data_IF_911556734185
#
_entry.id   IF_911556734185
#
_cell.length_a   1.000
_cell.length_b   1.000
_cell.length_c   1.000
_cell.angle_alpha   90.00
_cell.angle_beta   90.00
_cell.angle_gamma   90.00
#
_symmetry.space_group_name_H-M   'P 1'
#
loop_
_entity.id
_entity.type
_entity.pdbx_description
1 polymer ?
#
# COMPACT_ATOMS: atom_id res chain seq x y z
N UNK A 1 -4.55 13.16 -3.10
CA UNK A 1 -5.41 12.27 -3.27
C UNK A 1 -6.10 11.79 -4.26
N UNK A 2 -5.73 12.11 -5.73
CA UNK A 2 -5.74 11.25 -7.04
C UNK A 2 -5.12 9.49 -6.98
N UNK A 3 -3.50 9.48 -6.15
CA UNK A 3 -3.31 7.93 -5.81
C UNK A 3 -4.22 7.38 -5.21
N UNK A 4 -4.62 8.14 -4.06
CA UNK A 4 -5.68 7.11 -3.14
C UNK A 4 -6.92 6.83 -3.73
N UNK A 5 -7.48 7.51 -4.74
CA UNK A 5 -8.88 7.41 -5.57
C UNK A 5 -8.24 6.01 -6.24
N UNK A 6 -7.41 6.28 -7.11
CA UNK A 6 -6.78 5.28 -8.04
C UNK A 6 -6.53 3.89 -7.49
N UNK A 7 -6.35 3.57 -6.36
CA UNK A 7 -6.39 2.45 -5.20
C UNK A 7 -7.25 1.84 -5.13
N UNK A 8 -8.38 3.32 -4.80
CA UNK A 8 -9.84 2.64 -4.26
C UNK A 8 -10.43 2.09 -5.05
N UNK A 9 -10.07 3.01 -6.15
CA UNK A 9 -11.33 2.22 -7.65
C UNK A 9 -10.38 0.66 -8.04
N UNK A 10 -9.28 0.65 -7.98
CA UNK A 10 -8.92 -0.77 -8.28
C UNK A 10 -9.17 -2.07 -7.47
N UNK A 11 -9.45 -1.10 -6.07
CA UNK A 11 -9.60 -2.54 -4.89
C UNK A 11 -11.20 -2.82 -5.09
N UNK A 12 -12.03 -1.72 -5.72
CA UNK A 12 -13.47 -1.69 -5.72
C UNK A 12 -13.78 -3.36 -6.43
N UNK A 13 -14.93 -3.71 -5.99
CA UNK A 13 -15.81 -4.96 -6.91
C UNK A 13 -16.71 -4.89 -7.55
N UNK A 14 -17.37 -3.61 -7.63
CA UNK A 14 -18.15 -2.78 -8.90
C UNK A 14 -17.48 -3.50 -10.54
N UNK A 15 -18.53 -3.51 -10.71
CA UNK A 15 -18.39 -4.30 -12.16
C UNK A 15 -17.93 -2.79 -13.14
N UNK A 16 -18.74 -1.64 -12.92
CA UNK A 16 -18.21 -0.40 -13.55
C UNK A 16 -17.16 0.11 -13.03
N UNK A 17 -16.68 -0.39 -11.91
CA UNK A 17 -15.47 0.34 -11.29
C UNK A 17 -14.27 -0.31 -12.04
N UNK A 18 -14.61 -2.02 -12.22
CA UNK A 18 -13.06 -2.44 -12.83
C UNK A 18 -13.11 -2.03 -14.07
N UNK A 19 -14.00 -1.90 -14.81
CA UNK A 19 -13.92 -0.89 -16.41
C UNK A 19 -12.70 0.12 -16.45
N UNK A 20 -13.38 1.02 -15.50
CA UNK A 20 -12.76 2.06 -15.41
C UNK A 20 -11.48 1.89 -14.55
N UNK A 21 -10.58 1.01 -13.58
CA UNK A 21 -10.02 0.43 -13.06
C UNK A 21 -8.87 0.53 -14.37
N UNK A 22 -9.18 -0.93 -15.01
CA UNK A 22 -8.42 -1.19 -16.50
C UNK A 22 -8.02 -0.73 -17.35
N UNK A 23 -8.83 0.60 -17.61
CA UNK A 23 -8.37 1.58 -18.67
C UNK A 23 -7.50 2.59 -18.08
N UNK A 24 -7.45 2.86 -16.64
CA UNK A 24 -6.27 3.77 -15.69
C UNK A 24 -4.99 2.95 -15.98
N UNK A 25 -5.18 1.71 -15.80
CA UNK A 25 -4.58 0.71 -15.71
C UNK A 25 -3.45 0.98 -17.09
N UNK A 26 -4.16 0.48 -17.94
CA UNK A 26 -3.77 0.15 -19.63
C UNK A 26 -2.90 2.04 -19.57
N UNK A 27 -3.45 2.79 -19.43
CA UNK A 27 -3.12 3.95 -19.56
C UNK A 27 -1.30 4.55 -18.60
N UNK A 28 -1.56 4.07 -17.69
CA UNK A 28 -0.63 4.26 -16.37
C UNK A 28 0.52 3.19 -16.52
N UNK A 29 0.43 1.81 -17.50
CA UNK A 29 1.35 0.78 -16.92
C UNK A 29 2.13 0.92 -18.39
N UNK A 30 3.85 0.82 -17.63
CA UNK A 30 4.53 0.50 -19.41
C UNK A 30 4.11 -0.59 -19.98
N UNK A 31 4.34 -0.07 -21.87
CA UNK A 31 4.33 -1.57 -22.17
C UNK A 31 4.82 -2.77 -22.10
N UNK A 32 6.31 -2.38 -21.46
CA UNK A 32 7.14 -3.36 -21.08
C UNK A 32 7.35 -3.24 -19.39
N UNK A 33 7.84 -4.35 -18.81
CA UNK A 33 8.38 -4.18 -17.14
C UNK A 33 10.08 -3.89 -17.09
N UNK A 34 10.87 -3.19 -18.52
CA UNK A 34 11.93 -3.17 -18.45
C UNK A 34 11.82 -1.47 -18.31
N UNK A 35 10.55 -1.17 -18.75
CA UNK A 35 10.35 0.43 -18.42
C UNK A 35 9.63 1.01 -17.54
N UNK A 36 9.54 0.15 -16.44
CA UNK A 36 8.26 0.69 -15.11
C UNK A 36 10.07 0.88 -14.50
N UNK A 37 9.65 2.02 -13.26
CA UNK A 37 10.51 2.99 -12.71
C UNK A 37 11.24 1.88 -11.54
N UNK A 38 12.16 1.79 -11.19
CA UNK A 38 12.85 1.10 -10.36
C UNK A 38 12.31 1.95 -9.20
N UNK A 39 12.06 0.72 -8.19
CA UNK A 39 11.28 0.61 -6.99
C UNK A 39 11.84 -0.42 -6.43
N UNK A 40 12.44 0.08 -5.23
CA UNK A 40 12.76 -1.33 -4.41
C UNK A 40 11.67 -1.84 -3.52
N UNK A 41 11.52 -3.54 -3.41
CA UNK A 41 10.23 -3.95 -2.58
C UNK A 41 10.75 -4.62 -1.58
N UNK A 42 10.32 -4.48 -0.11
CA UNK A 42 10.55 -4.99 1.00
C UNK A 42 9.76 -5.76 1.61
N UNK A 43 9.40 -6.84 2.17
CA UNK A 43 8.49 -7.52 2.68
C UNK A 43 8.76 -7.70 4.38
N UNK A 44 7.85 -7.27 4.84
CA UNK A 44 8.34 -7.11 6.86
C UNK A 44 7.19 -7.64 7.24
N UNK A 45 7.73 -8.94 7.95
CA UNK A 45 6.62 -9.73 8.72
C UNK A 45 7.39 -10.24 10.18
N UNK A 46 6.43 -10.77 11.04
CA UNK A 46 6.98 -10.87 12.50
C UNK A 46 5.54 -11.36 13.19
N UNK A 47 5.48 -11.37 14.30
CA UNK A 47 4.57 -11.73 15.41
C UNK A 47 3.65 -10.27 15.72
N UNK A 48 2.73 -10.34 16.54
CA UNK A 48 1.75 -9.12 17.13
C UNK A 48 2.78 -8.28 17.90
N UNK A 49 3.39 -7.31 18.65
CA UNK A 49 4.19 -6.45 19.60
C UNK A 49 5.89 -6.77 18.72
N UNK A 50 5.96 -7.82 18.09
CA UNK A 50 7.38 -7.47 17.67
C UNK A 50 8.17 -6.17 16.73
N UNK A 51 7.69 -4.68 17.01
CA UNK A 51 8.14 -3.52 17.22
C UNK A 51 8.36 -3.01 15.30
N UNK A 52 7.28 -3.54 14.29
CA UNK A 52 7.42 -4.01 12.86
C UNK A 52 7.28 -2.28 12.61
N UNK A 53 6.20 -1.90 13.00
CA UNK A 53 5.91 -0.55 12.94
C UNK A 53 6.47 0.39 13.33
N UNK A 54 7.32 -0.06 14.84
CA UNK A 54 8.03 0.99 14.68
C UNK A 54 9.84 1.11 13.91
N UNK A 55 9.73 -0.10 13.25
CA UNK A 55 10.85 -0.44 12.37
C UNK A 55 10.91 0.30 11.12
N UNK A 56 9.70 0.15 10.57
CA UNK A 56 9.11 0.63 9.10
C UNK A 56 9.04 2.74 9.51
N UNK A 57 8.88 2.90 10.54
CA UNK A 57 8.83 4.41 10.59
C UNK A 57 10.61 4.93 10.69
N UNK A 58 10.80 4.38 11.43
CA UNK A 58 12.08 4.77 11.75
C UNK A 58 13.11 4.68 10.52
N UNK A 59 13.21 3.21 9.69
CA UNK A 59 13.73 3.46 8.37
C UNK A 59 13.30 4.26 7.16
N UNK A 60 11.57 4.63 7.32
CA UNK A 60 11.22 5.54 6.34
C UNK A 60 12.06 6.64 6.80
N UNK A 61 11.87 7.32 7.81
CA UNK A 61 12.08 8.57 8.13
C UNK A 61 12.85 8.90 7.72
N UNK A 62 14.44 7.72 7.86
CA UNK A 62 15.91 8.18 7.64
C UNK A 62 15.69 8.03 5.80
N UNK A 63 14.83 7.07 5.35
CA UNK A 63 15.11 7.27 3.52
C UNK A 63 14.26 8.33 3.25
N UNK A 64 12.70 9.16 3.70
CA UNK A 64 12.83 10.12 3.10
C UNK A 64 13.98 11.58 3.04
N UNK A 65 14.64 11.54 4.26
CA UNK A 65 15.31 12.26 4.80
C UNK A 65 16.64 12.29 3.73
N UNK A 66 17.02 11.56 3.48
CA UNK A 66 17.94 11.09 2.39
C UNK A 66 17.31 11.26 1.02
N UNK A 67 16.23 12.10 0.76
CA UNK A 67 15.58 12.52 -0.32
C UNK A 67 14.58 11.31 -1.15
N UNK A 68 14.44 9.82 -0.44
CA UNK A 68 13.73 9.16 -1.21
C UNK A 68 12.22 9.60 -1.05
N UNK A 69 11.45 8.59 -2.34
CA UNK A 69 10.15 8.63 -1.59
C UNK A 69 9.85 7.24 -1.58
N UNK A 70 8.71 6.86 -0.40
CA UNK A 70 8.83 5.79 0.47
C UNK A 70 7.09 5.43 0.29
N UNK A 71 6.92 4.18 0.07
CA UNK A 71 5.57 3.29 -0.02
C UNK A 71 5.22 2.63 1.22
N UNK A 72 4.11 2.18 1.79
CA UNK A 72 4.00 1.43 2.78
C UNK A 72 2.57 1.04 2.70
N UNK A 73 2.49 -0.24 1.91
CA UNK A 73 1.23 -0.74 2.39
C UNK A 73 0.87 -2.18 3.35
N UNK A 74 0.22 -2.04 4.18
CA UNK A 74 -0.20 -2.94 5.52
C UNK A 74 -0.65 -4.18 4.85
N UNK A 75 -0.61 -5.22 5.23
CA UNK A 75 -1.23 -6.51 4.69
C UNK A 75 -1.38 -7.10 6.02
N UNK A 76 -2.89 -7.04 6.53
CA UNK A 76 -3.12 -7.84 7.96
C UNK A 76 -4.26 -8.73 7.68
N UNK A 77 -4.25 -10.16 7.45
CA UNK A 77 -4.75 -10.87 7.29
C UNK A 77 -6.03 -10.85 8.36
N UNK A 78 -5.93 -10.43 9.38
CA UNK A 78 -7.10 -10.17 10.56
C UNK A 78 -8.06 -9.30 10.56
N UNK A 79 -7.35 -7.97 9.70
CA UNK A 79 -8.26 -7.19 9.26
C UNK A 79 -10.11 -7.32 8.83
N UNK A 80 -9.81 -8.97 8.25
CA UNK A 80 -11.01 -9.45 7.20
C UNK A 80 -12.09 -9.81 8.52
N UNK A 81 -11.50 -10.10 9.79
CA UNK A 81 -12.75 -10.50 10.41
C UNK A 81 -13.06 -8.91 11.61
N UNK A 82 -12.31 -7.64 11.20
CA UNK A 82 -11.85 -6.87 12.23
C UNK A 82 -12.75 -5.61 11.49
N UNK A 83 -13.27 -5.80 10.22
CA UNK A 83 -13.74 -4.75 9.46
C UNK A 83 -12.65 -3.71 8.68
N UNK A 84 -11.32 -4.04 9.08
CA UNK A 84 -10.28 -3.19 8.27
C UNK A 84 -9.73 -2.16 9.39
N UNK A 85 -8.49 -2.04 9.69
CA UNK A 85 -7.80 -1.14 10.42
C UNK A 85 -7.46 0.28 9.55
N UNK A 86 -8.44 1.23 9.15
CA UNK A 86 -8.28 2.27 7.98
C UNK A 86 -7.32 3.52 8.88
N UNK A 87 -6.82 3.06 10.56
CA UNK A 87 -6.45 3.84 11.25
C UNK A 87 -5.20 3.35 11.44
N UNK A 88 -5.56 2.45 12.33
CA UNK A 88 -4.44 1.48 13.31
C UNK A 88 -2.97 1.33 12.68
N UNK A 89 -2.64 1.53 11.70
CA UNK A 89 -1.06 1.46 11.04
C UNK A 89 -0.54 3.20 10.82
N UNK A 90 -1.53 3.55 10.69
CA UNK A 90 -1.46 5.51 10.65
C UNK A 90 -1.06 6.23 12.05
N UNK A 91 -1.97 5.36 13.09
CA UNK A 91 -1.55 6.04 14.15
C UNK A 91 -0.20 5.30 14.75
N UNK A 92 0.53 4.42 14.49
CA UNK A 92 1.10 3.23 14.60
C UNK A 92 2.88 4.58 14.24
N UNK A 93 2.92 5.27 13.19
CA UNK A 93 3.30 5.64 12.86
C UNK A 93 3.47 7.64 12.46
N UNK A 94 3.42 8.13 13.50
CA UNK A 94 2.52 9.52 13.46
C UNK A 94 3.83 10.69 12.96
N UNK A 95 5.29 10.52 13.00
CA UNK A 95 6.29 10.84 12.08
C UNK A 95 5.93 10.46 10.14
N UNK A 96 6.03 10.03 9.91
CA UNK A 96 6.23 8.81 8.35
C UNK A 96 4.70 9.29 8.18
N UNK A 97 4.05 9.11 8.18
CA UNK A 97 2.60 9.31 8.46
C UNK A 97 2.27 11.18 8.17
N UNK A 98 2.90 11.72 8.33
CA UNK A 98 2.63 13.27 7.99
C UNK A 98 4.06 13.51 6.97
N UNK A 99 4.69 12.70 6.60
CA UNK A 99 5.96 13.34 5.45
C UNK A 99 5.28 13.25 4.00
N UNK A 100 5.37 14.50 3.05
CA UNK A 100 4.50 14.70 1.74
C UNK A 100 5.23 13.97 0.98
N UNK A 101 6.48 13.01 1.30
CA UNK A 101 7.21 12.07 0.52
C UNK A 101 7.09 10.55 0.93
N UNK A 102 6.34 10.89 1.60
CA UNK A 102 5.49 9.20 2.27
C UNK A 102 3.87 8.79 2.25
N UNK A 103 3.75 7.69 1.28
CA UNK A 103 2.98 7.10 1.51
C UNK A 103 1.84 6.07 2.42
N UNK A 104 1.30 5.96 3.39
CA UNK A 104 0.76 4.80 4.31
C UNK A 104 -0.75 4.50 3.44
N UNK A 105 -0.55 3.53 3.04
CA UNK A 105 -1.83 2.45 3.15
C UNK A 105 -2.32 1.18 4.16
N UNK A 106 -3.19 1.89 4.31
CA UNK A 106 -3.66 0.73 5.98
C UNK A 106 -4.31 -0.67 5.14
N UNK A 107 -4.26 -1.47 5.47
CA UNK A 107 -5.27 -2.43 5.40
C UNK A 107 -6.20 -2.24 5.14
N UNK A 108 -6.52 -3.16 4.01
CA UNK A 108 -8.14 -3.22 3.23
C UNK A 108 -9.18 -4.06 4.33
N UNK A 109 -10.88 -3.51 4.32
CA UNK A 109 -11.65 -4.35 5.24
C UNK A 109 -11.77 -5.86 5.22
N UNK A 110 -11.51 -6.17 4.00
CA UNK A 110 -12.11 -7.60 3.42
C UNK A 110 -11.20 -8.11 2.31
N UNK A 111 -11.11 -9.42 3.14
CA UNK A 111 -10.70 -10.25 2.56
C UNK A 111 -9.85 -10.84 1.33
N UNK A 112 -9.00 -11.07 0.60
CA UNK A 112 -8.10 -11.94 -0.38
C UNK A 112 -6.60 -11.99 -0.06
N UNK A 113 -6.28 -13.18 0.86
CA UNK A 113 -5.05 -12.68 0.38
C UNK A 113 -3.92 -13.43 -1.11
N UNK A 114 -4.69 -12.51 -2.33
CA UNK A 114 -3.73 -12.34 -3.07
C UNK A 114 -4.96 -11.44 -4.38
N UNK A 115 -4.82 -10.10 -3.67
CA UNK A 115 -4.94 -9.16 -4.89
C UNK A 115 -3.72 -8.64 -5.90
N UNK A 116 -2.48 -9.11 -5.78
CA UNK A 116 -1.20 -9.07 -6.32
C UNK A 116 -0.91 -10.36 -7.41
N UNK A 117 -1.77 -11.53 -6.91
CA UNK A 117 -1.49 -13.13 -7.88
C UNK A 117 -2.91 -13.43 -8.30
N UNK A 118 -3.34 -13.03 -9.74
CA UNK A 118 -3.96 -13.70 -10.31
C UNK A 118 -3.58 -15.34 -10.78
N UNK A 119 -3.89 -16.19 -9.67
CA UNK A 119 -3.49 -17.50 -10.10
C UNK A 119 -4.43 -17.53 -11.14
N UNK A 120 -4.11 -17.69 -12.49
CA UNK A 120 -4.68 -18.79 -13.24
C UNK A 120 -6.67 -17.75 -13.38
#
# INVERSE_FOLDING_TARGET
WALAQGITLVESRLPRAREHANALLAELLPPSAAERPSSVRIGISGPPGAGKSTLIEALGSELVQRGHRMAVLAVDPSSARSGGSVLGDKTRMPRLAAEPRAFIRPSPAQGVLGGVASST
#
